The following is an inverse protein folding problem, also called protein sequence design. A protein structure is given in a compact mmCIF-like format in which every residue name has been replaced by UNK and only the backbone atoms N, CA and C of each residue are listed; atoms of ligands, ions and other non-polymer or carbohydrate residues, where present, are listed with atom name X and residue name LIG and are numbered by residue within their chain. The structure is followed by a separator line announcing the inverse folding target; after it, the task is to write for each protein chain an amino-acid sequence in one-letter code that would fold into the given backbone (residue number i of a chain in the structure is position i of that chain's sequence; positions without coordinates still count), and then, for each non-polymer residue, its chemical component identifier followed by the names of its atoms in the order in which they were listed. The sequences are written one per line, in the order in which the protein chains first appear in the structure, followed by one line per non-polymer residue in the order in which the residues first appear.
data_IF_118720659824
#
_entry.id   IF_118720659824
#
_cell.length_a   1.000
_cell.length_b   1.000
_cell.length_c   1.000
_cell.angle_alpha   90.00
_cell.angle_beta   90.00
_cell.angle_gamma   90.00
#
_symmetry.space_group_name_H-M   'P 1'
#
loop_
_entity.id
_entity.type
_entity.pdbx_description
1 polymer ?
#
# COMPACT_ATOMS: atom_id res chain seq x y z
N UNK A 1 13.69 2.39 -18.30
CA UNK A 1 13.18 2.40 -17.21
C UNK A 1 12.37 1.86 -16.24
N UNK A 2 12.33 1.66 -15.36
CA UNK A 2 11.19 0.76 -14.69
C UNK A 2 10.30 1.58 -14.21
N UNK A 3 9.97 2.98 -14.85
CA UNK A 3 8.65 3.97 -13.90
C UNK A 3 7.97 4.32 -15.41
N UNK A 4 7.51 3.51 -16.25
CA UNK A 4 7.25 3.16 -17.44
C UNK A 4 5.48 3.30 -17.28
N UNK A 5 4.89 3.33 -15.94
CA UNK A 5 3.45 3.01 -15.71
C UNK A 5 2.44 4.08 -16.12
N UNK A 6 1.50 3.66 -16.95
CA UNK A 6 0.37 4.92 -17.36
C UNK A 6 -0.32 5.66 -16.29
N UNK A 7 -0.07 5.06 -14.81
CA UNK A 7 -0.96 5.51 -14.11
C UNK A 7 -0.37 6.27 -12.88
N UNK A 8 1.15 6.75 -13.32
CA UNK A 8 1.64 7.41 -12.19
C UNK A 8 0.87 8.81 -12.07
N UNK A 9 0.47 9.57 -13.19
CA UNK A 9 -0.60 10.64 -12.44
C UNK A 9 -1.68 10.38 -11.75
N UNK A 10 -1.95 9.36 -11.07
CA UNK A 10 -3.05 9.01 -10.25
C UNK A 10 -2.39 9.18 -8.87
N UNK A 11 -1.27 9.41 -8.79
CA UNK A 11 -0.52 9.65 -7.32
C UNK A 11 -0.61 10.49 -6.93
N UNK A 12 -0.98 10.53 -5.29
CA UNK A 12 -1.45 11.31 -4.86
C UNK A 12 -0.67 11.44 -3.38
N UNK A 13 -0.55 12.76 -3.30
CA UNK A 13 0.02 13.07 -1.48
C UNK A 13 -1.28 12.07 -0.49
N UNK A 14 -1.45 11.41 0.40
CA UNK A 14 -2.78 10.59 0.90
C UNK A 14 -1.66 10.81 2.85
N UNK A 15 -2.93 10.79 3.44
CA UNK A 15 -2.94 10.13 4.67
C UNK A 15 -3.22 8.67 4.96
N UNK A 16 -2.49 8.42 5.68
CA UNK A 16 -2.81 6.92 6.15
C UNK A 16 -4.29 6.83 6.81
N UNK A 17 -4.93 5.47 6.49
CA UNK A 17 -6.07 5.34 6.85
C UNK A 17 -6.22 5.01 8.41
N UNK A 18 -5.10 4.21 8.57
CA UNK A 18 -4.98 3.63 10.15
C UNK A 18 -3.44 3.23 10.10
N UNK A 19 -3.17 2.99 11.57
CA UNK A 19 -1.76 2.14 11.68
C UNK A 19 -1.15 1.40 11.51
N UNK A 20 -1.94 0.16 11.04
CA UNK A 20 -1.70 -1.11 9.92
C UNK A 20 -3.00 -1.34 8.91
N UNK A 21 -2.60 -2.74 8.68
CA UNK A 21 -4.04 -2.78 8.05
C UNK A 21 -5.22 -2.47 8.24
N UNK A 22 -5.90 -2.10 7.96
CA UNK A 22 -7.45 -1.39 7.86
C UNK A 22 -8.53 -2.53 8.81
N UNK A 23 -8.51 -3.10 7.45
CA UNK A 23 -9.72 -4.58 8.04
C UNK A 23 -8.69 -5.47 8.76
N UNK A 24 -7.51 -5.66 8.59
CA UNK A 24 -7.55 -6.65 10.01
C UNK A 24 -7.55 -6.28 11.11
N UNK A 25 -7.15 -4.86 11.51
CA UNK A 25 -7.59 -4.47 12.38
C UNK A 25 -8.81 -4.55 13.00
N UNK A 26 -9.94 -4.59 11.80
CA UNK A 26 -11.39 -4.78 12.56
C UNK A 26 -11.69 -6.08 12.69
N UNK A 27 -11.18 -7.02 11.75
CA UNK A 27 -11.00 -8.55 12.12
C UNK A 27 -10.37 -9.41 13.18
N UNK A 28 -9.19 -8.17 13.68
CA UNK A 28 -8.49 -9.28 14.78
C UNK A 28 -7.84 -10.31 14.05
N UNK A 29 -7.54 -9.65 12.95
CA UNK A 29 -6.42 -10.78 12.26
C UNK A 29 -4.88 -10.20 11.90
N UNK A 30 -3.90 -11.05 11.22
CA UNK A 30 -2.69 -10.66 11.43
C UNK A 30 -2.28 -9.83 9.51
N UNK A 31 -0.83 -9.38 9.97
CA UNK A 31 -0.56 -9.32 8.41
C UNK A 31 0.96 -9.34 8.82
N UNK A 32 1.45 -9.51 7.58
CA UNK A 32 3.12 -9.85 7.30
C UNK A 32 3.81 -8.35 6.99
N UNK A 33 3.19 -7.94 5.62
CA UNK A 33 3.98 -5.99 5.56
C UNK A 33 2.70 -5.52 5.34
N UNK A 34 3.00 -3.69 5.11
CA UNK A 34 1.58 -3.04 4.78
C UNK A 34 1.95 -2.93 3.25
N UNK A 35 0.80 -2.16 2.58
CA UNK A 35 1.02 -1.42 1.48
C UNK A 35 0.35 -0.31 1.99
N UNK A 36 0.35 0.60 1.10
CA UNK A 36 -0.29 2.14 1.02
C UNK A 36 -0.81 2.80 -0.63
N UNK A 37 -2.49 2.28 -0.41
CA UNK A 37 -3.26 3.14 -1.87
C UNK A 37 -2.74 4.60 -1.89
N UNK A 38 -1.89 4.89 -2.76
CA UNK A 38 -1.55 6.03 -3.12
C UNK A 38 -2.44 7.26 -3.51
N UNK A 39 -4.03 6.69 -3.87
CA UNK A 39 -4.96 7.06 -4.56
C UNK A 39 -6.12 7.92 -3.18
N UNK A 40 -6.23 6.68 -2.22
CA UNK A 40 -7.32 7.34 -1.30
C UNK A 40 -6.37 6.94 0.39
N UNK A 41 -4.78 6.58 0.28
CA UNK A 41 -4.63 6.47 1.46
C UNK A 41 -4.86 5.10 1.79
N UNK A 42 -5.29 3.96 1.66
CA UNK A 42 -6.15 2.83 2.56
C UNK A 42 -4.82 1.95 2.67
N UNK A 43 -4.89 1.68 3.87
CA UNK A 43 -3.77 0.78 4.15
C UNK A 43 -4.12 -0.60 4.12
N UNK A 44 -3.15 -1.71 3.83
CA UNK A 44 -3.85 -3.04 3.41
C UNK A 44 -2.62 -4.02 3.53
N UNK A 45 -2.74 -5.51 3.40
CA UNK A 45 -1.54 -6.41 3.68
C UNK A 45 -1.41 -6.62 2.66
N UNK A 46 -0.17 -6.95 2.24
CA UNK A 46 0.73 -7.49 1.23
C UNK A 46 0.14 -8.81 1.04
N UNK A 47 0.70 -9.41 -0.27
CA UNK A 47 -0.21 -10.81 -0.33
C UNK A 47 0.55 -11.89 -0.06
N UNK A 48 1.74 -11.54 0.68
CA UNK A 48 2.10 -12.35 1.45
C UNK A 48 1.03 -12.69 3.09
N UNK A 49 0.48 -11.82 2.88
CA UNK A 49 -0.64 -11.78 4.49
C UNK A 49 -1.73 -12.79 4.15
N UNK A 50 -2.13 -13.27 5.38
CA UNK A 50 -3.45 -14.02 5.23
C UNK A 50 -4.70 -13.35 3.97
N UNK A 51 -4.88 -12.34 4.49
CA UNK A 51 -5.84 -11.75 3.99
C UNK A 51 -5.63 -11.03 2.45
N UNK A 52 -4.81 -10.48 2.49
CA UNK A 52 -4.40 -10.03 0.94
C UNK A 52 -5.19 -8.62 0.92
N UNK A 53 -5.25 -7.71 1.83
CA UNK A 53 -6.46 -6.40 1.84
C UNK A 53 -6.50 -5.37 0.70
N UNK A 54 -4.78 -5.57 0.83
CA UNK A 54 -4.32 -4.48 -0.65
C UNK A 54 -4.58 -4.71 -1.87
N UNK A 55 -4.63 -5.71 -2.13
CA UNK A 55 -5.08 -6.49 -3.36
C UNK A 55 -6.74 -6.37 -3.54
N UNK A 56 -7.21 -7.03 -2.74
CA UNK A 56 -8.30 -7.22 -2.46
C UNK A 56 -9.22 -5.32 -2.91
N UNK A 57 -8.30 -4.42 -1.84
CA UNK A 57 -8.39 -2.86 -2.17
C UNK A 57 -8.54 -2.54 -4.01
N UNK A 58 -7.78 -3.28 -4.08
CA UNK A 58 -7.54 -2.53 -5.58
C UNK A 58 -8.63 -3.49 -6.95
N UNK A 59 -9.16 -5.10 -6.40
CA UNK A 59 -9.74 -5.26 -6.72
C UNK A 59 -11.33 -4.57 -6.68
N UNK A 60 -11.75 -4.03 -5.86
CA UNK A 60 -12.74 -3.13 -4.98
C UNK A 60 -13.19 -2.06 -6.00
N UNK A 61 -11.76 -0.71 -5.40
CA UNK A 61 -11.91 0.34 -6.13
C UNK A 61 -11.03 0.39 -7.34
N UNK A 62 -10.42 -0.29 -7.96
CA UNK A 62 -9.57 0.42 -9.42
C UNK A 62 -8.28 1.03 -9.23
N UNK A 63 -7.80 1.43 -7.98
CA UNK A 63 -6.65 3.03 -7.63
C UNK A 63 -5.87 1.99 -7.97
N UNK A 64 -4.75 2.12 -8.55
CA UNK A 64 -3.59 1.08 -9.35
C UNK A 64 -2.39 0.95 -8.57
N UNK A 65 -2.47 2.06 -7.78
CA UNK A 65 -0.85 2.33 -7.26
C UNK A 65 -0.66 2.13 -5.87
N UNK A 66 0.07 1.12 -5.07
CA UNK A 66 0.14 1.15 -3.75
C UNK A 66 1.58 1.41 -3.68
N UNK A 67 1.91 1.46 -2.64
CA UNK A 67 3.35 1.78 -1.93
C UNK A 67 3.68 0.77 -1.09
N UNK A 68 5.00 0.31 -1.14
CA UNK A 68 5.65 -0.64 0.09
C UNK A 68 5.70 0.68 1.46
N UNK A 69 4.32 -0.03 1.99
CA UNK A 69 4.39 1.11 3.66
C UNK A 69 4.90 0.66 5.10
N UNK A 70 5.37 -0.34 5.15
CA UNK A 70 5.79 -1.19 6.74
C UNK A 70 6.26 -2.60 6.09
N UNK A 71 7.71 -2.44 5.69
CA UNK A 71 8.60 -1.71 5.90
C UNK A 71 8.59 -0.71 5.07
N UNK A 72 9.03 0.63 5.19
CA UNK A 72 9.22 1.52 3.92
C UNK A 72 10.14 0.99 3.35
N UNK A 73 10.17 1.08 1.93
CA UNK A 73 11.22 0.39 1.04
C UNK A 73 11.55 1.22 0.01
N UNK A 74 10.66 2.40 -0.43
CA UNK A 74 10.71 3.36 -1.09
C UNK A 74 10.37 3.09 -2.59
N UNK A 75 9.39 2.23 -2.59
CA UNK A 75 9.32 1.27 -4.17
C UNK A 75 7.33 1.87 -4.17
N UNK A 76 7.05 1.89 -5.55
CA UNK A 76 5.81 1.59 -5.56
C UNK A 76 5.30 0.16 -6.64
N UNK A 77 4.29 0.34 -7.00
CA UNK A 77 3.48 -0.98 -7.92
C UNK A 77 2.03 -0.54 -8.21
N UNK A 78 2.16 -0.76 -9.54
CA UNK A 78 1.00 -0.38 -10.24
C UNK A 78 0.49 -1.58 -10.76
N UNK A 79 -0.62 -1.97 -9.80
CA UNK A 79 -1.34 -3.42 -10.77
C UNK A 79 -1.79 -3.50 -11.80
N UNK A 80 -2.09 -2.23 -12.48
CA UNK A 80 -2.91 -2.39 -14.27
C UNK A 80 -1.51 -3.14 -15.01
N UNK A 81 -0.60 -2.38 -14.58
CA UNK A 81 1.01 -2.53 -15.63
C UNK A 81 1.61 -3.45 -15.06
N UNK A 82 1.53 -3.84 -14.03
CA UNK A 82 2.48 -4.78 -13.27
C UNK A 82 3.77 -4.57 -13.44
N UNK A 83 4.12 -3.09 -12.36
CA UNK A 83 5.54 -2.45 -12.61
C UNK A 83 5.89 -1.88 -11.64
N UNK A 84 7.51 -2.32 -10.84
CA UNK A 84 7.39 -1.32 -9.91
C UNK A 84 8.25 -0.63 -10.19
N UNK A 85 8.12 0.79 -9.63
CA UNK A 85 9.01 2.05 -9.72
C UNK A 85 9.36 2.80 -8.65
N UNK A 86 10.41 3.29 -8.32
CA UNK A 86 11.09 3.80 -7.19
C UNK A 86 10.01 5.29 -7.19
N UNK A 87 10.18 5.31 -5.63
CA UNK A 87 8.84 6.15 -4.85
C UNK A 87 9.84 6.74 -3.71
N UNK A 88 10.98 6.55 -3.71
CA UNK A 88 12.06 7.23 -2.57
C UNK A 88 12.29 8.43 -1.77
N UNK A 89 12.18 9.27 -2.77
CA UNK A 89 11.79 10.71 -2.99
C UNK A 89 10.43 11.20 -2.29
N UNK A 90 9.48 10.23 -2.44
CA UNK A 90 7.88 10.34 -2.51
C UNK A 90 7.36 9.45 -1.53
N UNK A 91 8.08 9.27 -0.63
CA UNK A 91 7.64 8.41 0.15
C UNK A 91 6.78 9.07 1.73
N UNK A 92 5.47 8.04 1.81
CA UNK A 92 4.36 8.38 2.61
C UNK A 92 4.95 8.11 4.43
N UNK A 93 4.97 9.43 5.26
CA UNK A 93 5.40 8.93 6.58
C UNK A 93 4.25 8.52 7.51
N UNK A 94 5.31 7.57 8.22
CA UNK A 94 4.24 6.68 9.44
C UNK A 94 3.56 7.82 10.31
N UNK A 95 1.71 7.48 10.50
CA UNK A 95 1.22 8.20 11.45
C UNK A 95 1.36 8.24 13.00
N UNK A 96 2.31 6.93 13.16
CA UNK A 96 2.44 6.71 14.79
C UNK A 96 3.05 5.13 14.54
N UNK A 97 3.78 4.39 15.74
CA UNK A 97 3.98 3.58 15.34
C UNK A 97 2.95 2.40 15.27
N UNK A 98 3.66 1.25 14.34
CA UNK A 98 2.92 0.35 13.35
C UNK A 98 2.62 -0.67 14.41
N UNK A 99 1.11 -1.41 15.17
CA UNK A 99 1.66 -2.70 15.65
C UNK A 99 1.92 -3.90 15.05
N UNK A 100 2.67 -5.13 15.42
CA UNK A 100 3.53 -6.04 14.86
C UNK A 100 2.61 -7.47 15.36
N UNK A 101 2.03 -8.03 14.37
CA UNK A 101 1.62 -9.09 14.72
C UNK A 101 1.90 -10.34 14.71
N UNK A 102 3.22 -10.20 13.82
CA UNK A 102 4.39 -10.95 12.77
C UNK A 102 5.41 -11.16 13.44
#
# INVERSE_FOLDING_TARGET
MADNCSHLHTIREVTPSALGCEECLKMGSQWVHLRLCRTCGHVGCCDSSPNRHATKHFHTTKHPIIEGYDPPEGWGWCYVDEVMFDLSGRMTPHNGPIPRYV
#
